data_IF_421856325731
#
_entry.id   IF_421856325731
#
_cell.length_a   1.000
_cell.length_b   1.000
_cell.length_c   1.000
_cell.angle_alpha   90.00
_cell.angle_beta   90.00
_cell.angle_gamma   90.00
#
_symmetry.space_group_name_H-M   'P 1'
#
loop_
_entity.id
_entity.type
_entity.pdbx_description
1 polymer ?
#
# COMPACT_ATOMS: atom_id res chain seq x y z
N UNK A 1 -25.52 -16.23 -4.41
CA UNK A 1 -24.91 -16.98 -3.47
C UNK A 1 -23.30 -16.31 -3.49
N UNK A 2 -22.86 -16.55 -4.70
CA UNK A 2 -21.25 -15.94 -5.10
C UNK A 2 -21.74 -14.27 -5.70
N UNK A 3 -20.40 -13.53 -4.65
CA UNK A 3 -20.88 -11.72 -4.82
C UNK A 3 -19.67 -11.85 -6.44
N UNK A 4 -18.38 -12.86 -6.32
CA UNK A 4 -17.49 -12.36 -7.47
C UNK A 4 -17.05 -13.70 -8.02
N UNK A 5 -16.45 -14.25 -8.93
CA UNK A 5 -15.65 -15.30 -9.45
C UNK A 5 -14.48 -14.47 -10.35
N UNK A 6 -13.55 -14.77 -9.84
CA UNK A 6 -11.92 -14.57 -10.37
C UNK A 6 -11.08 -15.49 -11.17
N UNK A 7 -10.47 -15.59 -12.29
CA UNK A 7 -9.51 -16.53 -12.09
C UNK A 7 -8.42 -16.15 -12.01
N UNK A 8 -7.68 -17.09 -10.86
CA UNK A 8 -6.36 -16.32 -10.92
C UNK A 8 -5.14 -16.93 -11.76
N UNK A 9 -4.05 -15.90 -12.11
CA UNK A 9 -3.00 -16.16 -13.66
C UNK A 9 -2.34 -17.72 -13.06
N UNK A 10 -2.17 -18.36 -12.20
CA UNK A 10 -1.66 -19.28 -11.67
C UNK A 10 -2.51 -20.83 -11.76
N UNK A 11 -1.90 -22.14 -12.81
CA UNK A 11 -2.57 -23.29 -12.08
C UNK A 11 -3.59 -23.30 -12.04
N UNK A 12 -4.71 -22.55 -12.91
CA UNK A 12 -5.90 -22.88 -12.69
C UNK A 12 -7.03 -22.93 -11.84
N UNK A 13 -6.09 -21.71 -10.58
CA UNK A 13 -7.31 -21.42 -9.32
C UNK A 13 -8.00 -20.25 -10.13
N UNK A 14 -9.32 -20.32 -9.34
CA UNK A 14 -10.20 -19.47 -8.96
C UNK A 14 -10.68 -18.95 -7.65
N UNK A 15 -10.48 -17.45 -7.28
CA UNK A 15 -10.95 -17.21 -6.06
C UNK A 15 -12.45 -17.07 -6.57
N UNK A 16 -13.22 -17.64 -5.39
CA UNK A 16 -14.84 -16.93 -5.34
C UNK A 16 -15.07 -16.09 -3.92
N UNK A 17 -15.97 -15.23 -4.01
CA UNK A 17 -16.13 -14.01 -2.79
C UNK A 17 -17.60 -14.71 -3.11
N UNK A 18 -17.91 -14.60 -1.25
CA UNK A 18 -19.27 -14.34 -1.20
C UNK A 18 -19.74 -13.54 0.14
N UNK A 19 -20.54 -12.96 0.37
CA UNK A 19 -21.43 -12.89 1.21
C UNK A 19 -22.57 -13.42 2.16
N UNK A 20 -22.81 -14.34 1.95
CA UNK A 20 -23.61 -15.50 2.02
C UNK A 20 -23.76 -15.85 3.38
N UNK A 21 -24.64 -14.96 4.71
CA UNK A 21 -24.57 -15.24 6.23
C UNK A 21 -23.36 -14.73 6.37
N UNK A 22 -22.52 -13.37 6.17
CA UNK A 22 -21.14 -12.90 6.52
C UNK A 22 -21.84 -12.47 7.54
N UNK A 23 -22.98 -11.97 8.12
CA UNK A 23 -22.92 -11.37 9.83
C UNK A 23 -23.49 -12.87 10.51
N UNK A 24 -23.21 -14.25 10.39
CA UNK A 24 -23.85 -15.17 11.21
C UNK A 24 -22.37 -16.02 11.44
N UNK A 25 -22.00 -15.79 13.00
CA UNK A 25 -20.60 -16.02 13.71
C UNK A 25 -21.01 -17.65 13.71
N UNK A 26 -21.68 -18.63 13.25
CA UNK A 26 -21.82 -19.81 13.79
C UNK A 26 -20.75 -20.85 12.30
N UNK A 27 -20.06 -21.65 13.18
CA UNK A 27 -19.03 -21.94 12.29
C UNK A 27 -20.13 -23.46 11.27
N UNK A 28 -20.91 -23.59 11.66
CA UNK A 28 -22.15 -24.77 10.43
C UNK A 28 -21.70 -23.85 9.37
N UNK A 29 -21.79 -22.62 9.31
CA UNK A 29 -22.44 -21.06 8.05
C UNK A 29 -20.64 -22.00 6.60
N UNK A 30 -19.92 -22.23 7.25
CA UNK A 30 -18.64 -22.33 6.59
C UNK A 30 -19.10 -23.85 5.80
N UNK A 31 -19.75 -24.99 6.20
CA UNK A 31 -19.82 -26.51 5.98
C UNK A 31 -21.15 -25.71 5.18
N UNK A 32 -21.97 -24.92 5.02
CA UNK A 32 -22.81 -24.94 4.28
C UNK A 32 -22.44 -24.37 3.00
N UNK A 33 -21.14 -22.92 3.06
CA UNK A 33 -21.00 -22.49 2.01
C UNK A 33 -20.59 -23.38 1.06
N UNK A 34 -19.56 -24.36 1.65
CA UNK A 34 -18.76 -25.63 1.07
C UNK A 34 -19.35 -26.38 0.11
N UNK A 35 -20.74 -27.10 1.07
CA UNK A 35 -21.75 -28.00 0.74
C UNK A 35 -22.28 -27.37 -0.43
N UNK A 36 -22.68 -26.29 -0.74
CA UNK A 36 -23.28 -25.10 -1.63
C UNK A 36 -22.61 -24.88 -2.60
N UNK A 37 -20.88 -24.84 -2.59
CA UNK A 37 -20.12 -24.67 -3.87
C UNK A 37 -19.80 -25.91 -4.61
N UNK A 38 -19.60 -26.80 -3.42
CA UNK A 38 -19.48 -28.81 -4.13
C UNK A 38 -20.58 -28.61 -5.13
N UNK A 39 -21.67 -28.61 -4.71
CA UNK A 39 -22.95 -28.72 -5.44
C UNK A 39 -23.10 -28.07 -6.97
N UNK A 40 -22.79 -26.68 -6.88
CA UNK A 40 -22.79 -26.05 -8.04
C UNK A 40 -21.18 -26.14 -8.61
N UNK A 41 -20.09 -26.87 -8.41
CA UNK A 41 -19.19 -27.21 -8.98
C UNK A 41 -18.85 -28.50 -9.53
N UNK A 42 -19.96 -29.00 -8.70
CA UNK A 42 -19.56 -30.95 -9.54
C UNK A 42 -20.26 -30.76 -10.37
N UNK A 43 -20.61 -30.80 -11.53
CA UNK A 43 -20.74 -30.76 -13.17
C UNK A 43 -19.64 -30.24 -14.02
N UNK A 44 -18.64 -29.34 -13.39
CA UNK A 44 -17.19 -28.98 -13.61
C UNK A 44 -16.09 -29.67 -13.45
N UNK A 45 -16.38 -30.61 -12.56
CA UNK A 45 -15.27 -31.85 -12.03
C UNK A 45 -15.16 -32.78 -13.20
N UNK A 46 -13.95 -32.75 -14.23
CA UNK A 46 -13.86 -34.35 -14.86
C UNK A 46 -13.85 -35.36 -13.96
N UNK A 47 -13.11 -35.36 -12.53
CA UNK A 47 -13.39 -36.79 -12.00
C UNK A 47 -14.57 -37.07 -10.59
N UNK A 48 -14.87 -37.91 -10.51
CA UNK A 48 -15.61 -37.93 -9.15
C UNK A 48 -14.93 -37.85 -8.15
N UNK A 49 -14.96 -37.02 -7.38
CA UNK A 49 -14.63 -36.30 -6.29
C UNK A 49 -15.87 -36.51 -4.77
N UNK A 50 -15.65 -36.75 -3.54
CA UNK A 50 -16.64 -36.68 -2.54
C UNK A 50 -16.36 -35.16 -2.23
N UNK A 51 -17.54 -34.71 -1.27
CA UNK A 51 -17.07 -33.13 -0.54
C UNK A 51 -15.88 -33.37 0.45
N UNK A 52 -15.55 -34.30 1.74
CA UNK A 52 -14.36 -34.31 1.88
C UNK A 52 -13.13 -34.54 1.09
N UNK A 53 -13.05 -34.96 0.00
CA UNK A 53 -12.25 -34.05 -0.78
C UNK A 53 -12.19 -33.13 -1.43
N UNK A 54 -12.95 -32.59 -1.59
CA UNK A 54 -13.36 -31.04 -2.00
C UNK A 54 -13.10 -30.25 -1.12
N UNK A 55 -13.52 -30.17 0.23
CA UNK A 55 -12.72 -29.77 1.50
C UNK A 55 -11.97 -30.17 2.17
N UNK A 56 -10.91 -31.16 1.98
CA UNK A 56 -9.26 -31.05 2.55
C UNK A 56 -8.77 -30.43 1.63
N UNK A 57 -7.99 -29.65 2.10
CA UNK A 57 -6.78 -28.86 1.69
C UNK A 57 -5.34 -29.71 1.47
N UNK A 58 -5.36 -31.24 1.43
CA UNK A 58 -4.33 -31.81 1.45
C UNK A 58 -4.37 -32.78 0.20
N UNK A 59 -3.71 -32.53 -0.53
CA UNK A 59 -3.08 -33.07 -2.12
C UNK A 59 -4.23 -33.15 -3.02
N UNK A 60 -5.58 -32.35 -2.98
CA UNK A 60 -6.42 -32.47 -4.20
C UNK A 60 -6.55 -31.05 -4.93
N UNK A 61 -6.07 -31.34 -6.62
CA UNK A 61 -5.70 -30.52 -7.23
C UNK A 61 -7.25 -29.71 -7.85
N UNK A 62 -8.57 -30.37 -7.36
CA UNK A 62 -9.67 -29.93 -7.41
C UNK A 62 -10.32 -29.20 -6.08
N UNK A 63 -9.95 -29.40 -5.18
CA UNK A 63 -10.26 -28.74 -4.16
C UNK A 63 -10.27 -27.37 -3.28
N UNK A 64 -10.72 -26.68 -2.06
CA UNK A 64 -10.35 -26.00 -1.54
C UNK A 64 -9.08 -25.31 -1.37
N UNK A 65 -8.20 -24.95 -1.76
CA UNK A 65 -7.08 -24.70 -1.71
C UNK A 65 -6.80 -23.64 0.14
N UNK A 66 -7.65 -22.44 -0.01
CA UNK A 66 -7.42 -21.73 0.92
C UNK A 66 -9.31 -21.15 1.23
N UNK A 67 -9.83 -21.03 2.16
CA UNK A 67 -11.00 -20.75 2.87
C UNK A 67 -10.51 -19.49 3.80
N UNK A 68 -10.68 -18.02 3.78
CA UNK A 68 -10.94 -17.12 4.54
C UNK A 68 -12.11 -16.17 4.91
N UNK A 69 -12.53 -16.35 6.02
CA UNK A 69 -13.62 -15.48 6.09
C UNK A 69 -13.74 -14.18 7.48
N UNK A 70 -13.52 -12.97 6.81
CA UNK A 70 -13.59 -11.98 7.22
C UNK A 70 -14.94 -11.25 7.55
N UNK A 71 -15.09 -11.22 8.67
CA UNK A 71 -16.73 -10.97 9.67
C UNK A 71 -16.15 -9.20 9.47
N UNK A 72 -17.71 -8.45 8.64
CA UNK A 72 -17.47 -7.22 8.15
C UNK A 72 -17.24 -6.07 9.52
N UNK A 73 -17.67 -6.54 10.78
CA UNK A 73 -16.93 -5.99 12.04
C UNK A 73 -15.43 -5.81 11.84
N UNK A 74 -15.34 -6.52 11.75
CA UNK A 74 -13.31 -6.45 12.02
C UNK A 74 -13.07 -5.93 10.49
N UNK A 75 -13.58 -5.49 9.58
CA UNK A 75 -13.20 -5.46 8.59
C UNK A 75 -13.45 -3.81 8.37
N UNK A 76 -14.37 -3.07 9.27
CA UNK A 76 -14.45 -1.80 9.76
C UNK A 76 -13.88 -1.46 10.44
N UNK A 77 -13.68 -2.22 11.63
CA UNK A 77 -12.34 -2.27 12.77
C UNK A 77 -11.15 -1.99 11.98
N UNK A 78 -10.54 -2.39 11.17
CA UNK A 78 -9.51 -2.34 10.41
C UNK A 78 -9.36 -1.60 9.38
N UNK A 79 -10.17 -0.81 9.14
CA UNK A 79 -10.14 0.27 8.11
C UNK A 79 -10.27 1.65 9.05
N UNK A 80 -11.24 1.30 10.34
CA UNK A 80 -10.76 2.71 11.25
C UNK A 80 -9.27 2.81 11.69
N UNK A 81 -9.05 1.94 12.30
CA UNK A 81 -7.73 1.88 12.87
C UNK A 81 -6.45 2.43 11.81
N UNK A 82 -6.20 1.63 10.54
CA UNK A 82 -5.77 2.48 9.27
C UNK A 82 -5.78 3.64 9.44
N UNK A 83 -7.08 4.27 9.32
CA UNK A 83 -6.71 5.46 9.37
C UNK A 83 -6.29 6.40 10.45
N UNK A 84 -6.75 6.15 11.86
CA UNK A 84 -6.17 6.26 12.93
C UNK A 84 -4.86 6.27 12.72
N UNK A 85 -3.96 5.28 12.46
CA UNK A 85 -2.43 5.17 12.30
C UNK A 85 -1.90 5.76 11.75
N UNK A 86 -2.32 6.22 10.68
CA UNK A 86 -1.82 7.16 9.18
C UNK A 86 -1.83 8.67 9.81
N UNK A 87 -3.06 8.54 10.65
CA UNK A 87 -3.08 10.47 11.01
C UNK A 87 -1.97 10.40 12.31
N UNK A 88 -2.18 9.43 13.00
CA UNK A 88 -0.87 9.49 14.01
C UNK A 88 0.07 9.39 13.58
N UNK A 89 0.69 8.77 12.53
CA UNK A 89 2.20 8.84 12.06
C UNK A 89 2.47 10.05 11.66
N UNK A 90 1.56 10.36 10.75
CA UNK A 90 1.85 12.04 10.40
C UNK A 90 1.85 12.92 11.19
N UNK A 91 0.91 12.92 11.92
CA UNK A 91 0.91 14.11 13.64
C UNK A 91 2.36 13.90 14.35
N UNK A 92 2.97 12.84 13.94
CA UNK A 92 4.19 12.22 14.98
C UNK A 92 5.37 12.72 14.21
N UNK A 93 5.56 12.20 13.05
CA UNK A 93 6.27 13.01 11.40
C UNK A 93 6.52 14.48 11.64
N UNK A 94 5.04 15.46 11.59
CA UNK A 94 5.25 16.80 11.47
C UNK A 94 5.80 17.11 12.96
N UNK A 95 5.62 17.01 14.08
CA UNK A 95 6.36 16.95 15.35
C UNK A 95 8.05 16.63 15.15
N UNK A 96 8.27 15.79 14.68
CA UNK A 96 9.63 15.46 14.69
C UNK A 96 10.51 16.12 13.65
N UNK A 97 9.69 16.47 11.90
CA UNK A 97 10.47 17.45 11.48
C UNK A 97 10.51 19.16 11.97
N UNK A 98 9.20 19.47 12.63
CA UNK A 98 9.38 20.49 13.39
C UNK A 98 10.59 20.65 14.66
N UNK A 99 10.38 20.45 15.16
CA UNK A 99 11.43 19.63 16.33
C UNK A 99 12.77 20.13 15.30
N UNK A 100 13.55 18.92 13.98
CA UNK A 100 14.07 18.41 13.93
C UNK A 100 14.67 19.63 13.00
N UNK A 101 14.45 20.54 12.37
CA UNK A 101 14.57 21.64 11.78
C UNK A 101 14.01 22.91 12.93
N UNK A 102 13.47 23.01 13.71
CA UNK A 102 13.29 24.06 15.09
C UNK A 102 11.90 25.28 13.78
N UNK A 103 11.18 25.05 13.00
CA UNK A 103 10.19 25.57 12.34
C UNK A 103 9.29 24.48 11.91
N UNK A 104 8.14 24.84 12.49
CA UNK A 104 6.86 24.27 11.77
C UNK A 104 6.39 24.45 10.37
N UNK A 105 7.03 25.43 9.87
CA UNK A 105 6.83 25.21 7.91
C UNK A 105 7.20 24.15 7.43
N UNK A 106 8.44 23.78 7.75
CA UNK A 106 9.33 22.49 7.61
C UNK A 106 8.84 21.03 7.38
N UNK A 107 8.05 20.66 8.92
CA UNK A 107 6.73 20.11 8.99
C UNK A 107 5.52 20.01 8.53
N UNK A 108 5.02 20.45 8.10
CA UNK A 108 3.72 21.40 6.77
C UNK A 108 4.16 20.80 5.93
N UNK A 109 5.19 21.04 4.74
CA UNK A 109 6.02 20.70 3.78
C UNK A 109 6.30 19.28 3.42
N UNK A 110 6.79 18.37 4.42
CA UNK A 110 7.09 17.14 4.42
C UNK A 110 5.80 16.36 5.08
N UNK A 111 4.85 16.54 6.18
CA UNK A 111 3.44 16.17 5.60
C UNK A 111 2.24 16.03 4.77
N UNK A 112 2.60 17.11 4.25
CA UNK A 112 1.80 17.60 2.76
C UNK A 112 2.75 16.55 1.73
N UNK A 113 3.30 16.26 1.48
CA UNK A 113 3.56 15.29 0.39
C UNK A 113 3.48 13.92 0.98
N UNK A 114 3.57 13.22 2.03
CA UNK A 114 3.26 12.00 2.39
C UNK A 114 2.16 12.22 2.79
N UNK A 115 1.31 12.47 2.96
CA UNK A 115 -0.61 13.29 2.72
C UNK A 115 -0.65 12.77 1.25
N UNK A 116 -0.43 13.77 0.52
CA UNK A 116 -0.54 13.17 -1.06
C UNK A 116 0.01 12.07 -1.66
N UNK A 117 1.13 11.46 -1.29
CA UNK A 117 1.38 10.14 -1.56
C UNK A 117 0.20 9.03 -1.34
N UNK A 118 0.21 8.80 0.00
CA UNK A 118 -0.79 8.28 0.32
C UNK A 118 -1.90 8.53 -0.21
N UNK A 119 -2.34 9.40 -0.65
CA UNK A 119 -4.30 9.87 -1.06
C UNK A 119 -3.93 9.22 -2.24
N UNK A 120 -2.97 9.46 -3.54
CA UNK A 120 -2.23 8.80 -4.50
C UNK A 120 -2.60 7.43 -4.54
N UNK A 121 -1.40 6.66 -3.70
CA UNK A 121 -1.64 5.46 -3.53
C UNK A 121 -3.14 4.54 -3.76
N UNK A 122 -3.77 5.27 -2.26
CA UNK A 122 -5.00 4.74 -2.05
C UNK A 122 -6.31 5.11 -3.00
N UNK A 123 -5.98 6.36 -3.84
CA UNK A 123 -6.98 6.39 -4.65
C UNK A 123 -6.58 5.26 -6.37
N UNK A 124 -5.46 4.90 -6.21
CA UNK A 124 -4.97 3.81 -7.52
C UNK A 124 -5.61 2.87 -7.26
N UNK A 125 -5.69 2.08 -5.80
CA UNK A 125 -6.10 0.82 -5.41
C UNK A 125 -7.43 0.69 -5.67
N UNK A 126 -8.11 1.67 -4.94
CA UNK A 126 -9.99 2.03 -5.43
C UNK A 126 -10.56 1.73 -6.79
N UNK A 127 -9.24 2.99 -8.08
CA UNK A 127 -9.81 2.86 -8.62
C UNK A 127 -9.77 1.34 -9.78
N UNK A 128 -8.24 1.12 -9.36
CA UNK A 128 -8.09 -0.11 -10.12
C UNK A 128 -8.29 -1.46 -9.65
N UNK A 129 -9.03 -1.93 -8.15
CA UNK A 129 -9.66 -2.57 -7.91
C UNK A 129 -10.60 -3.34 -8.78
N UNK A 130 -10.23 -4.71 -9.16
CA UNK A 130 -11.32 -5.41 -10.05
C UNK A 130 -10.58 -4.79 -11.73
N UNK A 131 -10.04 -4.21 -11.94
CA UNK A 131 -9.47 -4.06 -13.05
C UNK A 131 -8.21 -5.00 -13.59
N UNK A 132 -7.11 -5.16 -12.79
CA UNK A 132 -5.55 -5.41 -12.56
C UNK A 132 -6.00 -6.73 -12.92
N UNK A 133 -5.28 -7.89 -13.40
CA UNK A 133 -5.04 -9.37 -13.06
C UNK A 133 -4.61 -10.58 -11.64
N UNK A 134 -4.81 -9.20 -10.82
CA UNK A 134 -4.43 -9.83 -9.22
C UNK A 134 -4.96 -9.01 -8.73
N UNK A 135 -5.34 -9.12 -7.25
CA UNK A 135 -6.00 -9.13 -6.55
C UNK A 135 -5.55 -7.16 -5.57
N UNK A 136 -6.05 -6.43 -5.62
CA UNK A 136 -5.65 -4.76 -4.99
C UNK A 136 -6.27 -4.73 -3.91
N UNK A 137 -6.76 -5.42 -2.88
CA UNK A 137 -7.64 -5.56 -2.10
C UNK A 137 -7.04 -4.95 -0.64
N UNK A 138 -7.59 -3.98 -0.21
CA UNK A 138 -7.70 -3.10 1.04
C UNK A 138 -7.46 -3.76 2.46
N UNK A 139 -6.48 -4.34 2.34
CA UNK A 139 -6.15 -5.35 3.61
C UNK A 139 -5.29 -5.24 4.34
N UNK A 140 -4.87 -5.64 5.73
CA UNK A 140 -4.11 -5.59 6.73
C UNK A 140 -2.61 -4.98 6.48
N UNK A 141 -2.22 -6.13 5.19
CA UNK A 141 -0.93 -5.99 4.41
C UNK A 141 -0.61 -4.34 3.21
N UNK A 142 -1.71 -4.17 3.02
CA UNK A 142 -1.73 -2.64 2.41
C UNK A 142 -1.81 -1.44 3.00
N UNK A 143 -2.41 -1.78 4.52
CA UNK A 143 -2.24 -0.85 5.44
C UNK A 143 -0.78 -0.78 6.04
N UNK A 144 0.10 -2.07 6.00
CA UNK A 144 1.29 -2.07 6.31
C UNK A 144 2.35 -1.21 5.21
N UNK A 145 2.15 -1.46 3.96
CA UNK A 145 2.03 -0.66 2.49
C UNK A 145 2.37 0.85 2.71
N UNK A 146 0.84 1.14 3.15
CA UNK A 146 0.71 2.86 3.47
C UNK A 146 2.08 3.59 4.73
N UNK A 147 1.81 2.59 6.03
CA UNK A 147 2.55 2.97 7.09
C UNK A 147 4.16 2.98 6.85
N UNK A 148 4.65 1.98 5.74
CA UNK A 148 6.17 1.91 4.63
C UNK A 148 6.13 2.98 4.48
N UNK A 149 5.02 2.89 3.27
CA UNK A 149 5.54 3.81 2.42
C UNK A 149 5.94 5.41 2.97
N UNK A 150 5.04 5.86 3.83
CA UNK A 150 4.96 7.13 4.95
C UNK A 150 6.68 6.81 5.50
N UNK A 151 6.84 6.02 5.95
CA UNK A 151 8.67 5.84 6.53
C UNK A 151 9.51 5.88 5.22
N UNK A 152 9.35 5.46 4.43
CA UNK A 152 10.80 5.66 3.00
C UNK A 152 10.21 6.66 3.07
N UNK A 153 9.41 7.31 2.49
CA UNK A 153 9.37 8.90 2.08
C UNK A 153 9.78 10.20 2.82
N UNK A 154 9.46 9.71 4.36
CA UNK A 154 9.81 11.00 5.01
C UNK A 154 11.77 10.94 5.33
N UNK A 155 12.18 9.78 4.44
CA UNK A 155 14.02 10.14 4.26
C UNK A 155 13.90 10.78 3.16
N UNK A 156 13.42 11.16 1.83
CA UNK A 156 13.94 11.63 0.78
C UNK A 156 13.62 13.02 1.67
N UNK A 157 12.40 13.57 1.80
CA UNK A 157 12.16 14.80 2.98
C UNK A 157 13.26 15.24 3.64
N UNK A 158 13.66 14.66 4.56
CA UNK A 158 14.81 15.25 5.40
C UNK A 158 16.22 15.06 4.88
N UNK A 159 16.14 14.31 3.76
CA UNK A 159 17.69 14.68 2.88
C UNK A 159 17.40 16.49 2.38
N UNK A 160 16.29 16.29 1.35
CA UNK A 160 16.37 17.33 1.11
C UNK A 160 16.13 18.48 1.63
N UNK A 161 15.67 18.59 2.93
CA UNK A 161 15.75 19.54 4.03
C UNK A 161 16.65 19.64 4.70
N UNK A 162 17.21 18.73 5.21
CA UNK A 162 18.92 19.12 5.64
C UNK A 162 19.82 19.54 4.64
N UNK A 163 19.91 19.29 3.10
CA UNK A 163 20.32 20.21 2.44
C UNK A 163 20.32 21.45 2.17
N UNK A 164 18.96 22.04 2.24
CA UNK A 164 18.21 23.22 1.82
C UNK A 164 18.75 24.29 3.38
N UNK A 165 18.91 23.39 4.31
CA UNK A 165 19.64 24.11 5.57
C UNK A 165 21.07 24.26 5.62
N UNK A 166 21.18 22.99 4.94
CA UNK A 166 22.98 23.63 4.80
C UNK A 166 23.76 24.54 3.86
N UNK A 167 22.36 24.62 2.61
CA UNK A 167 22.97 26.10 1.86
C UNK A 167 22.47 27.40 2.24
N UNK A 168 20.94 27.34 3.14
CA UNK A 168 20.54 28.48 3.52
C UNK A 168 22.07 28.88 4.67
N UNK A 169 22.60 27.99 5.91
CA UNK A 169 23.92 28.61 6.37
C UNK A 169 25.07 29.27 5.91
N UNK A 170 25.59 28.43 5.02
CA UNK A 170 26.87 28.50 3.94
C UNK A 170 26.55 29.98 2.87
N UNK A 171 25.20 30.00 2.45
CA UNK A 171 25.14 31.30 1.37
C UNK A 171 24.10 32.43 2.06
N UNK A 172 24.17 32.75 3.70
CA UNK A 172 22.98 33.34 4.04
C UNK A 172 22.40 34.90 3.58
N UNK A 173 23.12 35.45 2.33
CA UNK A 173 22.67 36.75 2.04
C UNK A 173 21.99 35.99 0.68
N UNK A 174 21.62 34.99 0.37
CA UNK A 174 21.66 34.79 -0.99
C UNK A 174 20.05 34.59 -0.88
N UNK A 175 19.07 35.29 -2.47
CA UNK A 175 17.92 34.27 -2.44
C UNK A 175 17.71 32.94 -1.54
N UNK A 176 16.25 32.67 -0.98
CA UNK A 176 15.66 31.92 -0.56
C UNK A 176 15.76 30.59 -1.43
N UNK A 177 14.94 30.53 -2.76
CA UNK A 177 14.81 30.05 -3.78
C UNK A 177 15.92 29.40 -4.82
N UNK A 178 16.69 30.47 -5.20
CA UNK A 178 18.27 29.53 -5.46
C UNK A 178 18.93 28.47 -4.16
N UNK A 179 18.49 29.19 -3.34
CA UNK A 179 19.59 27.87 -2.36
C UNK A 179 18.74 26.91 -2.35
N UNK A 180 17.26 26.92 -2.47
CA UNK A 180 16.54 25.63 -2.83
C UNK A 180 17.40 25.04 -3.58
N UNK A 181 17.04 25.75 -5.00
CA UNK A 181 17.11 25.23 -6.21
C UNK A 181 18.95 24.25 -6.31
N UNK A 182 19.17 25.15 -6.08
CA UNK A 182 20.93 24.44 -5.52
C UNK A 182 20.34 23.63 -4.80
N UNK A 183 20.42 23.09 -3.72
CA UNK A 183 19.99 22.18 -2.82
C UNK A 183 19.31 20.92 -3.40
N UNK A 184 18.50 20.96 -4.25
CA UNK A 184 17.58 20.01 -4.98
C UNK A 184 18.56 19.23 -6.02
N UNK A 185 19.17 20.42 -6.71
CA UNK A 185 19.97 19.87 -7.96
C UNK A 185 20.96 18.67 -7.43
N UNK A 186 21.10 18.97 -6.18
CA UNK A 186 22.52 18.22 -5.01
C UNK A 186 22.12 17.05 -4.79
N UNK A 187 20.73 16.81 -3.92
CA UNK A 187 20.30 15.98 -3.23
C UNK A 187 20.16 15.09 -4.75
N UNK A 188 19.60 15.27 -5.87
CA UNK A 188 18.59 15.00 -6.85
C UNK A 188 19.68 12.93 -7.38
N UNK A 189 20.27 13.01 -7.39
CA UNK A 189 21.47 11.94 -7.98
C UNK A 189 21.05 10.99 -6.68
N UNK A 190 21.45 11.37 -5.60
CA UNK A 190 21.50 10.25 -4.46
C UNK A 190 19.99 9.88 -4.70
N UNK A 191 18.90 10.99 -4.44
CA UNK A 191 17.32 10.50 -3.99
C UNK A 191 16.76 10.03 -5.31
N UNK A 192 17.34 9.98 -6.35
CA UNK A 192 17.32 8.92 -7.91
C UNK A 192 17.49 7.34 -7.38
N UNK A 193 18.64 7.41 -7.66
CA UNK A 193 19.62 6.34 -6.78
C UNK A 193 18.71 5.46 -6.03
N UNK A 194 18.92 6.10 -4.73
CA UNK A 194 17.71 5.21 -3.78
C UNK A 194 16.90 4.82 -3.74
N UNK A 195 16.24 5.05 -4.76
CA UNK A 195 14.57 4.97 -5.42
C UNK A 195 14.81 4.25 -6.84
N UNK A 196 15.44 4.47 -7.17
CA UNK A 196 15.67 3.25 -8.43
C UNK A 196 16.34 2.19 -7.82
N UNK A 197 17.25 1.82 -6.96
CA UNK A 197 17.38 0.76 -6.29
C UNK A 197 16.64 0.14 -5.60
N UNK A 198 15.73 0.68 -4.75
CA UNK A 198 14.35 0.20 -4.28
C UNK A 198 13.23 -0.28 -4.74
N UNK A 199 13.24 0.39 -6.41
CA UNK A 199 12.19 -0.47 -7.24
C UNK A 199 12.75 -1.51 -8.04
N UNK A 200 14.00 -1.57 -8.09
CA UNK A 200 14.54 -3.14 -8.77
C UNK A 200 14.35 -4.42 -7.85
N UNK A 201 14.38 -4.09 -6.61
CA UNK A 201 14.06 -4.94 -5.32
C UNK A 201 12.82 -5.35 -5.57
N UNK A 202 11.84 -4.45 -5.37
CA UNK A 202 10.11 -4.49 -5.73
C UNK A 202 9.67 -4.73 -6.77
N UNK A 203 10.60 -4.56 -7.82
CA UNK A 203 10.12 -5.16 -9.46
C UNK A 203 10.23 -6.22 -9.46
N UNK A 204 11.69 -7.05 -9.14
CA UNK A 204 11.93 -8.35 -8.42
C UNK A 204 10.90 -8.91 -7.77
N UNK A 205 10.11 -8.16 -6.48
CA UNK A 205 9.20 -9.52 -5.74
C UNK A 205 7.88 -9.41 -6.75
N UNK A 206 7.55 -8.26 -7.62
CA UNK A 206 6.06 -8.85 -7.93
C UNK A 206 6.44 -9.43 -9.23
N UNK A 207 7.24 -9.94 -9.89
CA UNK A 207 7.83 -11.05 -10.70
C UNK A 207 7.97 -12.08 -10.35
N UNK A 208 8.68 -12.51 -9.43
CA UNK A 208 8.69 -13.48 -8.86
C UNK A 208 8.49 -14.15 -7.68
N UNK A 209 7.46 -13.16 -6.86
CA UNK A 209 6.94 -13.10 -5.76
C UNK A 209 5.27 -13.76 -6.20
N UNK A 210 5.00 -14.43 -4.84
CA UNK A 210 3.38 -14.96 -5.17
C UNK A 210 2.33 -14.40 -5.13
N UNK A 211 1.32 -14.47 -5.58
CA UNK A 211 0.03 -13.50 -5.49
C UNK A 211 -0.07 -12.54 -4.03
N UNK A 212 0.05 -13.46 -3.01
CA UNK A 212 -0.52 -12.91 -1.72
C UNK A 212 0.59 -11.42 -1.56
N UNK A 213 1.60 -11.33 -2.06
CA UNK A 213 2.94 -10.34 -1.60
C UNK A 213 2.88 -9.00 -2.83
N UNK A 214 1.68 -9.51 -4.08
CA UNK A 214 2.23 -8.50 -5.35
C UNK A 214 1.38 -7.65 -4.65
N UNK A 215 -0.01 -7.39 -4.21
CA UNK A 215 -0.54 -6.36 -4.29
C UNK A 215 0.36 -5.03 -3.18
N UNK A 216 0.93 -5.41 -2.32
CA UNK A 216 1.57 -5.03 -1.22
C UNK A 216 2.75 -4.38 -1.72
N UNK A 217 3.81 -5.25 -2.45
CA UNK A 217 4.81 -4.67 -3.97
C UNK A 217 4.80 -3.83 -4.45
N UNK A 218 3.18 -3.56 -5.29
CA UNK A 218 2.51 -2.22 -6.10
C UNK A 218 2.59 -1.39 -5.26
N UNK A 219 1.80 -1.58 -4.10
CA UNK A 219 1.47 -0.34 -3.26
C UNK A 219 3.19 0.42 -3.13
N UNK A 220 3.80 -0.51 -2.73
CA UNK A 220 5.66 -0.34 -2.24
C UNK A 220 5.93 0.38 -4.08
N UNK A 221 5.68 -0.07 -4.73
CA UNK A 221 6.53 0.85 -6.18
C UNK A 221 6.25 2.10 -6.53
N UNK A 222 4.53 2.36 -6.44
CA UNK A 222 3.67 3.66 -6.59
C UNK A 222 4.36 4.44 -5.08
N UNK A 223 4.35 4.23 -4.70
CA UNK A 223 4.75 4.65 -2.93
C UNK A 223 6.24 5.37 -2.99
N UNK A 224 7.03 4.73 -3.84
CA UNK A 224 8.89 5.31 -3.45
C UNK A 224 8.65 5.99 -4.75
N UNK A 225 7.82 5.95 -6.37
CA UNK A 225 7.87 6.85 -7.17
C UNK A 225 6.77 7.93 -7.07
N UNK A 226 5.95 7.88 -6.16
CA UNK A 226 5.23 8.91 -5.60
C UNK A 226 5.76 9.92 -4.39
N UNK A 227 6.48 8.88 -3.74
CA UNK A 227 6.93 9.99 -2.19
C UNK A 227 8.47 10.64 -2.97
N UNK A 228 9.02 10.03 -3.56
CA UNK A 228 10.50 10.70 -4.60
C UNK A 228 9.43 11.87 -5.21
N UNK A 229 8.76 11.85 -5.98
CA UNK A 229 8.15 13.24 -6.41
C UNK A 229 7.51 13.90 -5.83
N UNK A 230 6.64 13.64 -4.70
CA UNK A 230 6.15 14.20 -3.92
C UNK A 230 6.83 15.26 -2.37
N UNK A 231 8.15 14.61 -2.71
CA UNK A 231 9.56 15.37 -1.55
C UNK A 231 9.85 16.46 -2.62
N UNK A 232 9.95 16.44 -3.27
CA UNK A 232 10.78 17.67 -4.90
C UNK A 232 10.11 18.33 -4.93
N UNK A 233 8.58 18.18 -5.41
CA UNK A 233 7.45 18.90 -5.91
C UNK A 233 6.11 19.45 -5.10
N UNK A 234 6.21 19.01 -4.06
CA UNK A 234 4.74 19.24 -3.15
C UNK A 234 5.31 19.62 -1.93
N UNK A 235 6.56 18.89 -1.15
CA UNK A 235 6.85 19.06 0.24
C UNK A 235 7.59 20.38 0.33
N UNK A 236 8.84 20.28 -0.82
CA UNK A 236 9.61 21.56 -1.15
C UNK A 236 9.09 22.64 -1.33
N UNK A 237 8.10 23.25 -2.39
CA UNK A 237 7.43 24.00 -2.68
C UNK A 237 6.57 24.60 -1.62
N UNK A 238 5.82 23.77 -1.04
CA UNK A 238 4.59 24.14 0.17
C UNK A 238 5.75 24.65 1.55
N UNK A 239 6.96 24.21 1.67
CA UNK A 239 8.03 24.46 2.63
C UNK A 239 8.28 26.28 2.42
N UNK A 240 8.62 26.14 1.02
CA UNK A 240 9.22 27.77 0.47
C UNK A 240 8.11 28.45 0.74
N UNK A 241 6.95 28.40 -0.05
CA UNK A 241 5.55 29.51 0.30
C UNK A 241 5.24 29.59 1.84
N UNK A 242 5.65 28.82 2.71
CA UNK A 242 5.40 29.36 3.89
C UNK A 242 6.37 30.16 4.59
N UNK A 243 7.57 30.04 3.77
CA UNK A 243 9.06 30.53 4.30
C UNK A 243 8.93 32.17 3.99
N UNK A 244 8.24 32.37 2.80
CA UNK A 244 8.85 33.68 2.53
C UNK A 244 7.23 34.65 3.13
#
# INVERSE_FOLDING_TARGET
LVQSIRALPYNGQMKITTKYKVDDRDSEVDKEIEAKLFTALKPFFTNEITLEQFTSTLDNPNGIISSDRVDPTIASEIQRDAVIAVILALIVIFGYIAIRFSNWTWGLGGVASLAHTSIIVIGFFSLFSGILPFTLDVDQTFIAAILTIIGYAINDNVVIFDRIREYRALYPKRELDKNINDALNNTLSRTINTSVTTLVVLLSIVIFGGEVIRGFSVALILGVILGTYASIFIGTPIMYDLNI
#
